data_IF_869104128882
#
_entry.id   IF_869104128882
#
_cell.length_a   1.000
_cell.length_b   1.000
_cell.length_c   1.000
_cell.angle_alpha   90.00
_cell.angle_beta   90.00
_cell.angle_gamma   90.00
#
_symmetry.space_group_name_H-M   'P 1'
#
loop_
_entity.id
_entity.type
_entity.pdbx_description
1 polymer ?
#
# COMPACT_ATOMS: atom_id res chain seq x y z
N UNK A 1 -21.21 -14.19 -5.45
CA UNK A 1 -20.48 -13.15 -4.62
C UNK A 1 -21.42 -11.93 -3.82
N UNK A 2 -22.82 -11.41 -4.43
CA UNK A 2 -23.33 -10.17 -3.54
C UNK A 2 -23.45 -10.58 -2.21
N UNK A 3 -23.59 -12.06 -2.05
CA UNK A 3 -24.40 -11.95 -0.28
C UNK A 3 -22.74 -12.04 0.14
N UNK A 4 -21.54 -12.37 -0.13
CA UNK A 4 -20.04 -12.95 0.64
C UNK A 4 -20.23 -11.50 1.29
N UNK A 5 -20.21 -10.23 0.46
CA UNK A 5 -19.45 -9.00 0.78
C UNK A 5 -20.72 -8.17 1.57
N UNK A 6 -22.19 -8.92 2.17
CA UNK A 6 -23.01 -8.61 2.51
C UNK A 6 -23.06 -9.52 4.17
N UNK A 7 -22.20 -10.39 4.46
CA UNK A 7 -22.36 -10.85 5.45
C UNK A 7 -21.23 -10.16 6.53
N UNK A 8 -21.78 -9.42 7.74
CA UNK A 8 -20.43 -8.62 8.55
C UNK A 8 -19.47 -9.79 9.25
N UNK A 9 -19.38 -10.90 9.01
CA UNK A 9 -18.55 -11.66 9.60
C UNK A 9 -17.57 -12.23 8.30
N UNK A 10 -17.72 -12.51 7.18
CA UNK A 10 -17.26 -12.78 5.57
C UNK A 10 -16.28 -11.10 5.16
N UNK A 11 -17.16 -9.94 5.81
CA UNK A 11 -16.36 -9.07 5.70
C UNK A 11 -15.08 -8.80 6.38
N UNK A 12 -15.37 -9.21 7.62
CA UNK A 12 -14.22 -9.10 8.94
C UNK A 12 -13.46 -10.06 8.52
N UNK A 13 -13.41 -11.02 8.08
CA UNK A 13 -12.79 -12.54 7.75
C UNK A 13 -11.51 -12.08 6.63
N UNK A 14 -12.39 -11.28 5.85
CA UNK A 14 -11.62 -10.93 4.30
C UNK A 14 -10.69 -9.90 4.71
N UNK A 15 -11.06 -8.56 5.74
CA UNK A 15 -10.81 -7.46 6.06
C UNK A 15 -9.24 -8.03 6.75
N UNK A 16 -9.68 -9.02 7.98
CA UNK A 16 -8.19 -9.44 8.46
C UNK A 16 -7.03 -10.47 7.87
N UNK A 17 -7.84 -10.99 6.50
CA UNK A 17 -6.84 -11.79 5.68
C UNK A 17 -6.14 -10.96 5.04
N UNK A 18 -6.54 -9.71 4.35
CA UNK A 18 -6.09 -8.70 3.65
C UNK A 18 -4.94 -7.87 4.63
N UNK A 19 -5.26 -8.00 5.90
CA UNK A 19 -4.64 -7.01 6.95
C UNK A 19 -3.06 -7.87 7.01
N UNK A 20 -3.55 -9.04 7.29
CA UNK A 20 -2.15 -10.17 7.60
C UNK A 20 -1.27 -10.30 6.52
N UNK A 21 -1.90 -10.28 5.18
CA UNK A 21 -1.30 -10.38 3.32
C UNK A 21 -0.44 -8.96 3.85
N UNK A 22 -1.17 -7.69 3.57
CA UNK A 22 -0.23 -6.63 4.00
C UNK A 22 0.56 -6.29 4.78
N UNK A 23 0.50 -6.82 6.28
CA UNK A 23 1.82 -6.71 7.50
C UNK A 23 2.43 -7.93 6.86
N UNK A 24 2.48 -8.85 6.24
CA UNK A 24 3.71 -9.64 5.80
C UNK A 24 4.32 -9.01 4.99
N UNK A 25 3.96 -8.31 4.29
CA UNK A 25 4.57 -7.55 2.75
C UNK A 25 6.18 -6.88 3.18
N UNK A 26 6.18 -6.19 4.61
CA UNK A 26 7.28 -5.64 5.24
C UNK A 26 8.64 -6.38 5.39
N UNK A 27 8.17 -7.86 6.60
CA UNK A 27 9.46 -8.64 6.45
C UNK A 27 9.96 -9.70 5.57
N UNK A 28 8.66 -9.71 4.67
CA UNK A 28 8.80 -10.64 3.49
C UNK A 28 9.86 -9.78 2.82
N UNK A 29 9.71 -8.74 2.49
CA UNK A 29 10.81 -7.54 1.72
C UNK A 29 11.93 -7.28 2.30
N UNK A 30 12.21 -7.30 3.71
CA UNK A 30 13.63 -7.50 4.37
C UNK A 30 14.22 -8.75 3.98
N UNK A 31 13.57 -9.90 4.42
CA UNK A 31 14.26 -11.14 3.88
C UNK A 31 14.57 -10.90 2.61
N UNK A 32 14.10 -10.58 1.35
CA UNK A 32 14.14 -11.12 0.08
C UNK A 32 15.39 -9.72 -0.08
N UNK A 33 15.60 -8.96 0.41
CA UNK A 33 17.29 -7.82 0.38
C UNK A 33 17.84 -8.22 1.38
N UNK A 34 18.15 -9.34 2.35
CA UNK A 34 18.92 -9.79 2.33
C UNK A 34 19.52 -10.61 1.87
N UNK A 35 18.33 -11.70 1.22
CA UNK A 35 18.69 -13.15 0.51
C UNK A 35 19.50 -13.05 -1.28
N UNK A 36 18.91 -11.31 -1.45
CA UNK A 36 19.40 -11.09 -2.95
C UNK A 36 20.61 -10.73 -2.56
N UNK A 37 20.95 -10.14 -1.41
CA UNK A 37 22.48 -9.34 -1.20
C UNK A 37 22.48 -7.51 -1.70
N UNK A 38 20.93 -7.33 -1.61
CA UNK A 38 20.69 -6.06 -2.14
C UNK A 38 21.25 -4.65 -1.21
N UNK A 39 21.98 -3.97 -1.66
CA UNK A 39 23.09 -3.24 -0.79
C UNK A 39 21.84 -2.19 -0.13
N UNK A 40 21.84 -1.09 0.53
CA UNK A 40 20.61 -0.06 0.94
C UNK A 40 20.74 1.01 -0.03
N UNK A 41 21.91 1.32 -1.07
CA UNK A 41 22.10 1.96 -2.29
C UNK A 41 21.57 1.58 -3.44
N UNK A 42 21.18 0.26 -3.58
CA UNK A 42 21.35 -0.09 -5.01
C UNK A 42 19.70 0.13 -5.53
N UNK A 43 19.60 1.32 -5.38
CA UNK A 43 18.53 1.58 -6.35
C UNK A 43 17.52 1.01 -7.66
N UNK A 44 19.03 0.50 -8.06
CA UNK A 44 18.43 0.43 -9.54
C UNK A 44 18.08 -1.71 -9.46
N UNK A 45 18.24 -2.41 -8.34
CA UNK A 45 18.17 -3.56 -7.73
C UNK A 45 16.97 -3.83 -7.14
N UNK A 46 16.14 -2.75 -6.18
CA UNK A 46 15.24 -2.73 -6.09
C UNK A 46 13.93 -2.31 -6.71
N UNK A 47 14.54 -1.26 -8.01
CA UNK A 47 13.41 -0.69 -8.68
C UNK A 47 13.19 -2.20 -9.65
N UNK A 48 14.46 -3.36 -9.93
CA UNK A 48 14.17 -4.06 -11.28
C UNK A 48 13.42 -5.26 -10.25
N UNK A 49 13.91 -5.19 -8.70
CA UNK A 49 13.03 -6.42 -7.73
C UNK A 49 11.34 -6.26 -7.97
N UNK A 50 11.25 -4.68 -7.62
CA UNK A 50 9.96 -4.44 -7.79
C UNK A 50 8.66 -4.07 -9.21
N UNK A 51 9.39 -4.45 -10.17
CA UNK A 51 8.95 -4.21 -11.69
C UNK A 51 8.95 -5.92 -11.96
N UNK A 52 9.70 -6.47 -10.77
CA UNK A 52 9.54 -8.29 -11.25
C UNK A 52 8.46 -8.61 -10.49
N UNK A 53 7.98 -8.44 -9.32
CA UNK A 53 6.89 -8.45 -8.60
C UNK A 53 5.41 -8.06 -8.86
N UNK A 54 5.20 -6.62 -9.25
CA UNK A 54 4.25 -6.40 -10.12
C UNK A 54 4.21 -6.79 -11.44
N UNK A 55 4.59 -7.28 -12.25
CA UNK A 55 4.84 -7.97 -13.21
C UNK A 55 4.25 -9.37 -13.33
N UNK A 56 4.49 -9.82 -11.87
CA UNK A 56 3.84 -11.47 -12.00
C UNK A 56 2.95 -11.29 -11.81
N UNK A 57 2.52 -10.53 -10.65
CA UNK A 57 1.14 -10.28 -9.78
C UNK A 57 -0.19 -9.82 -10.92
N UNK A 58 0.73 -9.01 -11.65
CA UNK A 58 -0.06 -8.50 -13.15
C UNK A 58 -0.58 -9.62 -14.09
N UNK A 59 0.33 -9.83 -14.35
CA UNK A 59 0.10 -11.14 -15.34
C UNK A 59 -0.65 -12.32 -14.44
N UNK A 60 -0.94 -12.50 -13.55
CA UNK A 60 -1.56 -14.03 -12.44
C UNK A 60 -2.92 -13.29 -12.47
N UNK A 61 -3.25 -11.86 -12.21
CA UNK A 61 -4.62 -11.47 -11.65
C UNK A 61 -5.05 -11.13 -13.12
N UNK A 62 -4.64 -10.86 -14.21
CA UNK A 62 -5.11 -10.67 -15.72
C UNK A 62 -5.46 -12.15 -16.02
N UNK A 63 -4.71 -13.50 -16.25
CA UNK A 63 -4.71 -15.02 -16.24
C UNK A 63 -6.49 -15.19 -15.08
N UNK A 64 -6.78 -14.59 -14.03
CA UNK A 64 -7.52 -14.93 -13.01
C UNK A 64 -8.50 -14.36 -14.23
N UNK A 65 -8.55 -13.25 -14.31
CA UNK A 65 -9.52 -12.56 -15.43
C UNK A 65 -10.57 -13.23 -16.45
N UNK A 66 -9.01 -13.57 -17.26
CA UNK A 66 -9.84 -14.31 -18.10
C UNK A 66 -10.21 -15.48 -18.56
N UNK A 67 -9.68 -16.49 -17.00
CA UNK A 67 -10.56 -17.48 -16.63
C UNK A 67 -12.16 -17.25 -16.51
N UNK A 68 -12.23 -16.06 -15.55
CA UNK A 68 -13.38 -16.04 -14.93
C UNK A 68 -13.85 -15.26 -15.56
N UNK A 69 -14.18 -14.07 -16.46
CA UNK A 69 -14.74 -12.86 -16.65
C UNK A 69 -14.03 -12.52 -18.45
N UNK A 70 -13.94 -13.21 -19.26
CA UNK A 70 -12.94 -12.58 -20.30
C UNK A 70 -13.62 -11.43 -20.81
N UNK A 71 -15.20 -11.05 -20.59
CA UNK A 71 -15.83 -10.03 -21.21
C UNK A 71 -15.40 -8.63 -20.34
N UNK A 72 -15.03 -8.92 -19.58
CA UNK A 72 -14.21 -7.58 -18.47
C UNK A 72 -13.44 -6.86 -19.02
N UNK A 73 -12.40 -7.46 -19.43
CA UNK A 73 -11.20 -7.42 -19.91
C UNK A 73 -11.36 -6.17 -21.54
N UNK A 74 -12.52 -5.80 -21.49
CA UNK A 74 -12.29 -5.20 -22.94
C UNK A 74 -12.57 -3.80 -22.30
N UNK A 75 -11.17 -3.02 -22.81
CA UNK A 75 -10.79 -1.80 -22.27
C UNK A 75 -10.71 -1.01 -23.47
N UNK A 76 -11.58 0.55 -23.42
CA UNK A 76 -11.08 1.21 -24.48
C UNK A 76 -9.87 2.14 -24.44
N UNK A 77 -9.36 3.12 -25.49
CA UNK A 77 -8.40 3.54 -25.33
C UNK A 77 -8.55 4.73 -24.27
N UNK A 78 -9.56 5.46 -24.09
CA UNK A 78 -9.52 6.23 -23.00
C UNK A 78 -9.20 5.65 -21.60
N UNK A 79 -9.82 5.30 -21.51
CA UNK A 79 -9.65 4.09 -19.90
C UNK A 79 -7.76 3.14 -19.59
N UNK A 80 -7.38 2.90 -20.83
CA UNK A 80 -6.48 2.27 -20.74
C UNK A 80 -5.01 3.48 -21.10
N UNK A 81 -5.03 4.55 -21.12
CA UNK A 81 -4.55 6.07 -20.99
C UNK A 81 -4.45 6.47 -19.56
N UNK A 82 -5.92 6.92 -18.65
CA UNK A 82 -6.10 6.49 -17.34
C UNK A 82 -5.26 5.59 -16.81
N UNK A 83 -5.55 4.35 -17.02
CA UNK A 83 -4.98 3.13 -16.39
C UNK A 83 -3.11 3.43 -15.88
N UNK A 84 -3.11 3.80 -17.16
CA UNK A 84 -1.49 3.85 -17.36
C UNK A 84 -0.73 4.65 -16.61
N UNK A 85 -1.70 6.17 -16.57
CA UNK A 85 -1.07 7.22 -15.72
C UNK A 85 -1.64 6.71 -14.31
N UNK A 86 -2.60 6.32 -14.12
CA UNK A 86 -2.68 6.10 -12.75
C UNK A 86 -1.62 4.73 -11.83
N UNK A 87 -1.38 3.51 -13.15
CA UNK A 87 -0.56 2.88 -12.51
C UNK A 87 0.99 3.30 -12.35
N UNK A 88 1.41 4.55 -13.21
CA UNK A 88 2.75 5.13 -13.36
C UNK A 88 2.68 5.67 -11.86
N UNK A 89 1.74 7.07 -11.60
CA UNK A 89 1.71 7.64 -10.57
C UNK A 89 1.71 6.57 -9.50
N UNK A 90 0.77 5.83 -9.00
CA UNK A 90 0.06 5.47 -8.11
C UNK A 90 1.18 4.04 -7.79
N UNK A 91 2.07 3.70 -8.46
CA UNK A 91 2.75 1.96 -8.47
C UNK A 91 3.94 2.43 -8.84
N UNK A 92 4.78 2.99 -9.76
CA UNK A 92 5.85 3.16 -10.16
C UNK A 92 6.67 3.81 -9.28
N UNK A 93 5.96 5.31 -9.02
CA UNK A 93 6.12 6.10 -8.27
C UNK A 93 6.09 5.80 -7.07
N UNK A 94 5.31 5.85 -6.21
CA UNK A 94 5.11 5.35 -4.66
C UNK A 94 6.37 4.59 -4.32
N UNK A 95 5.82 3.47 -5.35
CA UNK A 95 7.25 2.09 -5.05
C UNK A 95 8.31 2.63 -4.98
N UNK A 96 8.93 3.28 -5.96
CA UNK A 96 10.27 4.08 -6.23
C UNK A 96 10.76 4.30 -4.73
N UNK A 97 9.75 5.48 -4.10
CA UNK A 97 10.05 5.94 -2.48
C UNK A 97 9.79 4.91 -1.73
N UNK A 98 8.91 3.95 -1.41
CA UNK A 98 8.41 3.04 -0.95
C UNK A 98 9.88 2.03 -0.68
N UNK A 99 10.10 1.76 -1.71
CA UNK A 99 11.35 0.72 -1.43
C UNK A 99 12.89 1.55 -0.90
N UNK A 100 12.98 1.85 -1.84
CA UNK A 100 14.23 2.95 -0.86
C UNK A 100 14.09 3.37 0.10
N UNK A 101 13.02 4.13 0.84
CA UNK A 101 12.58 4.16 1.72
C UNK A 101 12.65 2.96 2.44
N UNK A 102 12.06 2.13 2.51
CA UNK A 102 12.08 0.43 3.56
C UNK A 102 13.52 0.04 3.31
N UNK A 103 14.24 0.38 2.76
CA UNK A 103 15.70 -0.10 2.77
C UNK A 103 16.68 0.08 3.86
N UNK A 104 15.77 1.27 4.38
CA UNK A 104 17.10 2.68 5.14
C UNK A 104 16.40 2.11 6.80
N UNK A 105 15.32 1.29 6.84
CA UNK A 105 15.17 1.42 8.00
C UNK A 105 14.47 -0.34 8.13
N UNK A 106 13.88 -0.34 9.74
CA UNK A 106 13.80 -1.79 10.00
C UNK A 106 12.15 -2.02 9.43
N UNK A 107 11.75 -2.82 9.35
CA UNK A 107 10.60 -3.64 8.96
C UNK A 107 9.53 -3.14 9.51
N UNK A 108 9.67 -3.06 10.72
CA UNK A 108 8.49 -2.66 12.22
C UNK A 108 8.87 -0.79 11.46
N UNK A 109 9.67 -0.35 11.12
CA UNK A 109 9.86 1.11 11.48
C UNK A 109 8.94 1.21 10.06
N UNK A 110 9.52 1.07 9.05
CA UNK A 110 9.27 0.98 7.49
C UNK A 110 7.18 0.61 7.74
N UNK A 111 6.35 -0.04 8.52
CA UNK A 111 5.33 -0.68 8.55
C UNK A 111 4.66 0.97 9.05
N UNK A 112 4.96 1.26 10.13
CA UNK A 112 4.37 2.58 11.29
C UNK A 112 4.57 3.36 10.36
N UNK A 113 5.70 3.83 9.78
CA UNK A 113 5.86 4.88 8.57
C UNK A 113 5.08 5.09 7.85
N UNK A 114 4.83 4.20 7.31
CA UNK A 114 3.53 3.61 6.01
C UNK A 114 2.21 3.97 6.55
N UNK A 115 1.71 3.88 8.25
CA UNK A 115 0.38 3.58 8.43
C UNK A 115 0.86 5.52 8.27
N UNK A 116 1.48 6.17 8.38
CA UNK A 116 1.23 7.36 8.69
C UNK A 116 0.47 8.44 7.04
N UNK A 117 0.57 7.65 6.58
CA UNK A 117 -0.07 7.72 5.05
C UNK A 117 -1.38 8.11 5.10
N UNK A 118 -2.31 7.18 6.06
CA UNK A 118 -3.84 7.24 6.48
C UNK A 118 -3.99 8.78 7.00
N UNK A 119 -3.13 9.06 7.94
CA UNK A 119 -3.36 10.68 8.74
C UNK A 119 -2.85 11.57 7.52
N UNK A 120 -2.43 11.58 6.69
CA UNK A 120 -2.01 12.49 5.50
C UNK A 120 -3.53 12.20 4.57
N UNK A 121 -4.15 11.20 5.02
CA UNK A 121 -5.35 11.14 3.55
C UNK A 121 -6.62 11.70 4.43
N UNK A 122 -6.48 11.14 5.69
CA UNK A 122 -7.54 12.24 5.85
C UNK A 122 -7.87 13.49 6.01
N UNK A 123 -6.74 14.36 6.61
CA UNK A 123 -6.42 15.74 6.59
C UNK A 123 -7.03 16.10 5.14
N UNK A 124 -6.14 15.78 3.98
CA UNK A 124 -6.72 16.08 2.28
C UNK A 124 -7.59 15.75 1.86
N UNK A 125 -8.44 15.01 2.54
CA UNK A 125 -9.95 14.70 2.61
C UNK A 125 -10.68 15.81 3.22
N UNK A 126 -10.56 15.99 4.13
CA UNK A 126 -10.96 17.77 4.74
C UNK A 126 -11.12 18.64 4.19
N UNK A 127 -9.72 19.07 3.36
CA UNK A 127 -9.73 20.28 2.72
C UNK A 127 -10.59 20.14 0.99
N UNK A 128 -10.32 18.94 0.79
CA UNK A 128 -10.89 18.75 -0.81
C UNK A 128 -12.34 18.50 -0.27
N UNK A 129 -13.08 17.63 0.23
CA UNK A 129 -14.86 17.26 0.55
C UNK A 129 -15.28 17.88 1.60
N UNK A 130 -14.92 19.02 1.63
CA UNK A 130 -15.48 20.05 2.74
C UNK A 130 -16.76 20.04 3.31
N UNK A 131 -17.69 19.48 2.44
CA UNK A 131 -19.10 19.83 2.62
C UNK A 131 -19.54 18.03 2.12
N UNK A 132 -19.15 17.20 2.48
CA UNK A 132 -18.81 15.50 2.44
C UNK A 132 -18.44 14.71 3.52
N UNK A 133 -16.78 15.66 4.33
CA UNK A 133 -16.41 14.49 4.90
C UNK A 133 -15.20 15.57 5.87
N UNK A 134 -16.27 16.60 6.44
CA UNK A 134 -15.43 17.31 7.40
C UNK A 134 -14.95 17.09 8.56
N UNK A 135 -13.87 17.55 9.17
CA UNK A 135 -13.26 16.43 10.34
C UNK A 135 -13.80 17.19 11.53
N UNK A 136 -14.22 15.80 12.62
CA UNK A 136 -15.21 15.64 13.68
C UNK A 136 -14.39 15.70 14.20
N UNK A 137 -14.59 16.35 15.54
CA UNK A 137 -13.98 16.48 16.81
C UNK A 137 -13.09 14.41 17.09
N UNK A 138 -13.92 13.39 16.97
CA UNK A 138 -13.65 12.23 16.93
C UNK A 138 -12.64 11.76 16.05
N UNK A 139 -12.55 12.60 15.00
CA UNK A 139 -11.70 12.07 13.67
C UNK A 139 -10.35 12.72 14.52
N UNK A 140 -10.51 13.99 14.94
CA UNK A 140 -9.59 15.02 15.27
C UNK A 140 -8.82 14.12 15.98
N UNK A 141 -9.52 14.09 17.34
CA UNK A 141 -8.78 13.03 18.29
C UNK A 141 -7.86 11.64 18.13
N UNK A 142 -8.83 10.94 17.35
CA UNK A 142 -8.39 9.63 16.43
C UNK A 142 -6.99 9.93 15.95
N UNK A 143 -6.86 11.27 15.05
CA UNK A 143 -5.27 11.65 14.08
C UNK A 143 -4.50 11.86 15.27
N UNK A 144 -4.60 12.77 15.88
CA UNK A 144 -3.85 13.42 17.47
C UNK A 144 -3.22 11.94 18.37
N UNK A 145 -3.75 10.97 18.60
CA UNK A 145 -3.50 10.31 19.62
C UNK A 145 -3.11 9.21 18.13
N UNK A 146 -3.31 8.89 17.01
CA UNK A 146 -2.47 7.91 16.21
C UNK A 146 -0.88 8.41 15.99
N UNK A 147 -0.99 9.85 15.37
CA UNK A 147 0.42 10.54 14.93
C UNK A 147 1.15 10.62 16.58
N UNK A 148 0.97 10.34 17.51
CA UNK A 148 1.44 10.36 18.84
C UNK A 148 1.73 9.42 19.41
N UNK A 149 1.19 7.91 18.63
CA UNK A 149 1.62 6.26 18.66
C UNK A 149 3.04 6.41 17.74
N UNK A 150 2.54 7.27 16.53
CA UNK A 150 3.81 6.85 15.50
C UNK A 150 5.01 7.69 16.32
N UNK A 151 5.30 8.42 17.18
CA UNK A 151 6.39 9.05 17.37
C UNK A 151 6.51 8.37 18.55
N UNK A 152 5.86 8.16 19.22
CA UNK A 152 6.37 7.38 20.73
C UNK A 152 7.16 5.81 19.99
N UNK A 153 6.62 5.17 19.14
CA UNK A 153 6.84 3.94 18.55
C UNK A 153 8.36 3.98 17.91
N UNK A 154 8.74 5.68 17.43
CA UNK A 154 10.22 5.92 16.88
C UNK A 154 10.96 6.37 18.02
N UNK A 155 10.78 6.57 19.00
CA UNK A 155 11.09 6.95 19.99
C UNK A 155 12.60 6.63 20.51
N UNK A 156 13.60 7.84 20.07
CA UNK A 156 14.85 6.76 20.83
C UNK A 156 15.61 5.47 19.58
N UNK A 157 14.68 5.26 18.48
CA UNK A 157 15.18 4.46 17.32
C UNK A 157 16.27 5.12 16.50
N UNK A 158 17.80 4.85 16.76
CA UNK A 158 18.64 5.18 15.56
C UNK A 158 18.07 4.58 14.26
N UNK A 159 17.63 5.30 13.24
CA UNK A 159 17.63 5.21 11.94
C UNK A 159 19.18 4.54 11.54
N UNK A 160 19.17 3.17 11.22
CA UNK A 160 20.28 2.29 10.65
C UNK A 160 19.93 2.56 8.99
#
# INVERSE_FOLDING_TARGET
>A
MKNLLQNKISVIAIAVFCSILWGSAFPVLKVSYEELQMAPDDTIAKVVFAGMRFLLAGVIVLLFLLFLRPKSIVVTRKQLIVLSILGLVQTALQYYFFYNGLAKVSGMQGAILNSSGTFFTVLLAHFYYQNRDRMNWKKGVGLIAGFTGIIVANWGQEFQ
#
